data_IF_645591350334
#
_entry.id   IF_645591350334
#
_cell.length_a   1.000
_cell.length_b   1.000
_cell.length_c   1.000
_cell.angle_alpha   90.00
_cell.angle_beta   90.00
_cell.angle_gamma   90.00
#
_symmetry.space_group_name_H-M   'P 1'
#
loop_
_entity.id
_entity.type
_entity.pdbx_description
1 polymer ?
#
# COMPACT_ATOMS: atom_id res chain seq x y z
N UNK A 1 -9.13 20.40 31.86
CA UNK A 1 -9.25 18.61 31.03
C UNK A 1 -10.13 18.66 30.85
N UNK A 2 -10.51 18.12 29.74
CA UNK A 2 -11.69 17.26 29.57
C UNK A 2 -11.81 16.00 30.50
N UNK A 3 -13.58 16.03 30.75
CA UNK A 3 -13.86 14.69 31.75
C UNK A 3 -13.35 13.42 31.57
N UNK A 4 -13.23 13.46 29.73
CA UNK A 4 -12.80 12.16 28.76
C UNK A 4 -11.82 11.53 28.99
N UNK A 5 -10.78 12.69 29.41
CA UNK A 5 -9.53 12.92 29.62
C UNK A 5 -8.96 11.92 30.66
N UNK A 6 -9.83 12.71 31.56
CA UNK A 6 -9.68 11.99 33.17
C UNK A 6 -10.22 10.45 33.13
N UNK A 7 -11.32 10.48 32.84
CA UNK A 7 -11.21 8.53 33.02
C UNK A 7 -10.54 7.41 31.58
N UNK A 8 -9.73 8.51 30.62
CA UNK A 8 -8.83 7.78 29.68
C UNK A 8 -7.80 7.67 30.51
N UNK A 9 -6.48 8.01 30.87
CA UNK A 9 -5.53 8.24 32.32
C UNK A 9 -6.08 7.39 33.35
N UNK A 10 -7.52 6.97 34.08
CA UNK A 10 -7.79 6.01 34.97
C UNK A 10 -7.55 4.83 34.30
N UNK A 11 -8.18 4.72 33.00
CA UNK A 11 -7.96 3.48 32.45
C UNK A 11 -7.05 3.08 31.84
N UNK A 12 -5.73 3.92 31.28
CA UNK A 12 -4.44 3.29 31.45
C UNK A 12 -3.84 3.42 32.76
N UNK A 13 -3.65 3.75 34.14
CA UNK A 13 -3.40 3.24 35.20
C UNK A 13 -4.04 1.81 35.43
N UNK A 14 -5.44 1.54 35.35
CA UNK A 14 -5.60 -0.11 35.59
C UNK A 14 -5.30 -0.67 34.53
N UNK A 15 -4.90 -0.55 33.19
CA UNK A 15 -4.39 -1.31 32.36
C UNK A 15 -3.01 -1.77 32.70
N UNK A 16 -2.27 -0.49 33.70
CA UNK A 16 -0.80 -0.40 33.79
C UNK A 16 -0.66 -1.82 34.96
N UNK A 17 -1.92 -1.60 35.94
CA UNK A 17 -1.36 -1.97 37.22
C UNK A 17 -1.82 -3.77 36.64
N UNK A 18 -3.15 -4.05 35.49
CA UNK A 18 -2.86 -5.68 35.30
C UNK A 18 -1.72 -5.69 34.15
N UNK A 19 -1.22 -5.55 33.69
CA UNK A 19 0.01 -6.02 32.88
C UNK A 19 1.03 -6.03 34.25
N UNK A 20 1.28 -5.24 34.97
CA UNK A 20 2.19 -5.20 36.43
C UNK A 20 1.58 -6.66 37.27
N UNK A 21 0.65 -7.27 37.49
CA UNK A 21 0.44 -8.07 37.75
C UNK A 21 1.01 -9.60 37.31
N UNK A 22 0.34 -9.36 35.80
CA UNK A 22 0.61 -10.49 35.06
C UNK A 22 2.30 -10.59 34.28
N UNK A 23 2.98 -9.58 35.04
CA UNK A 23 3.75 -9.80 34.84
C UNK A 23 5.35 -10.18 36.37
N UNK A 24 4.18 -9.95 36.86
CA UNK A 24 5.10 -11.09 38.71
C UNK A 24 5.18 -11.69 39.04
N UNK A 25 3.90 -12.45 38.02
CA UNK A 25 4.40 -14.03 37.79
C UNK A 25 5.63 -14.09 36.97
N UNK A 26 5.96 -14.22 36.09
CA UNK A 26 7.19 -14.40 35.36
C UNK A 26 8.49 -13.71 36.26
N UNK A 27 8.28 -13.02 37.24
CA UNK A 27 9.31 -12.74 38.35
C UNK A 27 9.56 -13.65 39.39
N UNK A 28 8.61 -14.21 39.46
CA UNK A 28 8.56 -15.40 40.83
C UNK A 28 8.71 -17.11 40.19
N UNK A 29 8.61 -17.08 39.18
CA UNK A 29 7.97 -18.38 38.56
C UNK A 29 9.33 -18.20 37.45
N UNK A 30 10.25 -19.74 37.42
CA UNK A 30 11.19 -19.86 36.08
C UNK A 30 10.03 -19.97 35.12
N UNK A 31 10.85 -19.59 33.83
CA UNK A 31 9.92 -20.05 32.65
C UNK A 31 9.60 -21.47 32.18
N UNK A 32 11.12 -22.55 32.86
CA UNK A 32 10.94 -24.12 33.05
C UNK A 32 9.31 -24.46 33.60
N UNK A 33 8.78 -23.80 34.70
CA UNK A 33 7.81 -24.23 35.51
C UNK A 33 6.96 -23.81 34.59
N UNK A 34 6.53 -22.59 34.25
CA UNK A 34 5.87 -21.98 33.57
C UNK A 34 5.31 -23.29 31.90
N UNK A 35 6.53 -23.35 31.18
CA UNK A 35 6.25 -24.38 30.18
C UNK A 35 5.66 -25.63 30.39
N UNK A 36 6.12 -26.61 31.94
CA UNK A 36 6.18 -27.82 31.99
C UNK A 36 4.80 -28.05 32.19
N UNK A 37 3.15 -27.66 32.67
CA UNK A 37 2.66 -28.06 32.33
C UNK A 37 2.28 -28.53 31.03
N UNK A 38 2.54 -27.40 30.07
CA UNK A 38 2.75 -27.64 28.41
C UNK A 38 2.80 -29.12 28.32
N UNK A 39 2.35 -30.06 27.38
CA UNK A 39 2.85 -31.15 26.69
C UNK A 39 3.77 -30.36 25.68
N UNK A 40 4.64 -31.82 25.10
CA UNK A 40 5.63 -31.57 24.08
C UNK A 40 5.05 -30.64 22.26
N UNK A 41 3.46 -31.32 22.21
CA UNK A 41 3.06 -30.65 21.06
C UNK A 41 2.47 -29.71 21.26
N UNK A 42 1.85 -29.34 22.52
CA UNK A 42 0.96 -27.81 22.32
C UNK A 42 2.48 -26.78 23.04
N UNK A 43 3.64 -27.33 23.28
CA UNK A 43 4.85 -26.58 23.14
C UNK A 43 5.23 -26.10 21.68
N UNK A 44 5.30 -26.95 20.80
CA UNK A 44 5.68 -26.78 19.25
C UNK A 44 4.41 -26.38 18.67
N UNK A 45 3.25 -26.20 19.03
CA UNK A 45 2.36 -25.52 18.63
C UNK A 45 2.28 -23.77 18.81
N UNK A 46 2.38 -23.84 20.02
CA UNK A 46 2.78 -22.16 20.32
C UNK A 46 3.77 -21.47 19.74
N UNK A 47 5.01 -22.43 20.04
CA UNK A 47 6.09 -21.71 19.13
C UNK A 47 6.12 -21.63 17.72
N UNK A 48 5.45 -22.11 17.01
CA UNK A 48 5.30 -22.02 15.99
C UNK A 48 4.07 -20.71 15.46
N UNK A 49 3.09 -20.99 16.42
CA UNK A 49 1.95 -19.82 16.46
C UNK A 49 2.93 -18.41 16.80
N UNK A 50 3.83 -18.27 18.02
CA UNK A 50 4.75 -17.37 17.86
C UNK A 50 5.45 -16.29 17.17
N UNK A 51 6.29 -17.53 16.07
CA UNK A 51 7.29 -17.42 15.17
C UNK A 51 6.10 -16.68 14.00
N UNK A 52 5.17 -16.93 13.91
CA UNK A 52 4.04 -16.48 12.69
C UNK A 52 3.61 -14.88 13.07
N UNK A 53 3.24 -14.90 14.40
CA UNK A 53 3.07 -13.54 14.73
C UNK A 53 3.90 -12.45 14.94
N UNK A 54 5.62 -13.13 15.35
CA UNK A 54 6.65 -12.51 15.27
C UNK A 54 7.01 -12.00 13.67
N UNK A 55 6.81 -12.75 12.70
CA UNK A 55 7.27 -12.57 11.31
C UNK A 55 6.57 -10.89 10.60
N UNK A 56 5.30 -10.69 11.67
CA UNK A 56 4.71 -9.81 11.19
C UNK A 56 3.61 -9.35 9.96
N UNK A 57 3.41 -8.66 9.83
CA UNK A 57 2.29 -8.21 8.73
C UNK A 57 3.26 -8.37 6.90
N UNK A 58 3.42 -9.58 6.57
CA UNK A 58 3.66 -9.70 5.33
C UNK A 58 3.43 -8.45 3.94
N UNK A 59 4.64 -7.96 3.86
CA UNK A 59 4.43 -6.55 3.00
C UNK A 59 4.10 -7.82 1.69
N UNK A 60 3.11 -7.61 0.78
CA UNK A 60 3.36 -8.25 -0.56
C UNK A 60 3.39 -7.20 -1.52
N UNK A 61 4.65 -7.47 -2.15
CA UNK A 61 5.36 -6.21 -2.86
C UNK A 61 4.13 -6.80 -4.35
N UNK A 62 3.86 -6.08 -5.19
CA UNK A 62 3.20 -6.28 -6.13
C UNK A 62 4.25 -5.99 -7.50
N UNK A 63 4.91 -7.15 -7.82
CA UNK A 63 6.15 -7.19 -9.06
C UNK A 63 5.65 -6.59 -9.97
N UNK A 64 4.19 -6.52 -10.57
CA UNK A 64 3.94 -5.57 -11.96
C UNK A 64 3.70 -4.34 -11.55
N UNK A 65 3.32 -3.61 -10.28
CA UNK A 65 3.69 -2.23 -10.10
C UNK A 65 5.24 -1.40 -9.68
N UNK A 66 6.15 -2.97 -9.25
CA UNK A 66 7.44 -2.38 -8.98
C UNK A 66 8.07 -2.57 -10.85
N UNK A 67 7.88 -2.75 -11.78
CA UNK A 67 8.25 -3.16 -12.82
C UNK A 67 8.13 -1.93 -13.54
N UNK A 68 6.17 -1.22 -13.52
CA UNK A 68 5.85 -0.02 -13.85
C UNK A 68 6.80 1.24 -12.97
N UNK A 69 7.25 1.00 -11.60
CA UNK A 69 8.08 2.54 -10.96
C UNK A 69 9.63 1.70 -11.67
N UNK A 70 10.46 1.23 -12.01
CA UNK A 70 11.23 0.82 -12.00
C UNK A 70 11.26 1.59 -13.59
N UNK A 71 10.06 1.28 -14.25
CA UNK A 71 10.28 1.41 -16.32
C UNK A 71 10.14 3.12 -15.80
N UNK A 72 9.28 3.50 -15.68
CA UNK A 72 9.41 4.83 -15.55
C UNK A 72 10.29 6.13 -14.72
N UNK A 73 10.92 5.43 -13.83
CA UNK A 73 12.24 5.91 -12.98
C UNK A 73 13.58 5.77 -13.82
N UNK A 74 13.26 4.63 -15.06
CA UNK A 74 14.46 4.27 -15.45
C UNK A 74 14.01 4.86 -17.18
N UNK A 75 13.24 5.19 -17.59
CA UNK A 75 12.72 6.07 -18.62
C UNK A 75 13.04 8.05 -18.82
N UNK A 76 14.25 7.91 -18.29
CA UNK A 76 14.12 9.55 -17.81
C UNK A 76 15.12 9.99 -19.53
N UNK A 77 15.45 8.92 -20.51
CA UNK A 77 15.36 9.41 -21.83
C UNK A 77 15.02 9.17 -22.87
N UNK A 78 13.28 8.88 -22.26
CA UNK A 78 12.19 9.62 -23.35
C UNK A 78 12.16 10.68 -23.69
N UNK A 79 11.90 11.30 -22.76
CA UNK A 79 12.21 12.63 -23.19
C UNK A 79 13.61 13.44 -23.90
N UNK A 80 14.68 12.34 -23.55
CA UNK A 80 15.94 13.10 -24.89
C UNK A 80 15.65 12.13 -26.00
N UNK A 81 15.08 10.93 -26.24
CA UNK A 81 14.83 10.57 -27.61
C UNK A 81 13.95 11.06 -28.13
N UNK A 82 12.91 11.33 -27.42
CA UNK A 82 11.18 12.13 -28.11
C UNK A 82 12.23 13.87 -28.71
N UNK A 83 13.01 14.04 -28.09
CA UNK A 83 13.70 15.66 -28.07
C UNK A 83 14.64 15.38 -29.35
N UNK A 84 15.51 13.93 -29.16
CA UNK A 84 16.26 13.85 -30.64
C UNK A 84 15.52 13.39 -31.73
N UNK A 85 14.79 12.67 -31.35
CA UNK A 85 13.45 12.16 -32.70
C UNK A 85 13.42 13.99 -33.50
N UNK A 86 12.91 14.33 -32.63
CA UNK A 86 12.28 15.65 -33.01
C UNK A 86 12.96 16.30 -33.71
N UNK A 87 13.76 16.65 -33.06
CA UNK A 87 15.09 17.18 -33.57
C UNK A 87 16.08 16.71 -34.94
N UNK A 88 15.38 15.35 -35.02
CA UNK A 88 16.37 14.86 -37.00
C UNK A 88 15.13 14.63 -37.80
N UNK A 89 13.45 14.84 -36.94
CA UNK A 89 12.75 14.65 -38.00
C UNK A 89 12.44 16.62 -38.64
N UNK A 90 13.16 17.80 -38.06
CA UNK A 90 12.35 18.39 -38.78
C UNK A 90 13.87 19.23 -39.83
N UNK A 91 14.55 17.95 -40.26
CA UNK A 91 15.89 18.36 -41.36
C UNK A 91 15.70 17.43 -42.59
N UNK A 92 14.63 16.48 -42.34
CA UNK A 92 14.39 15.95 -43.64
C UNK A 92 12.87 16.10 -43.92
N UNK A 93 12.01 16.81 -44.87
CA UNK A 93 11.44 16.06 -46.04
C UNK A 93 10.92 17.59 -46.56
N UNK A 94 10.97 18.00 -47.81
CA UNK A 94 9.94 18.75 -48.36
C UNK A 94 9.56 17.41 -49.36
N UNK A 95 7.63 17.49 -48.45
CA UNK A 95 6.86 16.06 -48.98
C UNK A 95 7.14 16.03 -50.56
N UNK A 96 6.60 15.08 -51.72
CA UNK A 96 5.41 14.37 -51.76
C UNK A 96 5.15 13.14 -51.76
N UNK A 97 3.90 12.98 -51.69
CA UNK A 97 2.61 11.94 -51.79
C UNK A 97 3.24 10.47 -52.81
N UNK A 98 2.81 9.68 -52.94
CA UNK A 98 1.45 8.10 -52.44
C UNK A 98 1.52 7.25 -52.64
N UNK A 99 0.57 6.63 -51.34
CA UNK A 99 -0.60 5.18 -51.82
C UNK A 99 0.20 3.65 -51.47
N UNK A 100 -0.47 3.28 -50.73
CA UNK A 100 -1.38 2.30 -50.88
C UNK A 100 -1.91 1.73 -49.35
N UNK A 101 -2.96 2.17 -49.03
CA UNK A 101 -3.92 1.05 -48.48
C UNK A 101 -3.77 0.09 -47.64
N UNK A 102 -4.62 -0.37 -46.97
CA UNK A 102 -5.68 -0.83 -46.64
C UNK A 102 -6.81 -0.78 -45.02
N UNK A 103 -7.46 0.13 -45.15
CA UNK A 103 -8.83 -0.50 -43.70
C UNK A 103 -8.70 -0.73 -42.58
N UNK A 104 -9.37 -0.01 -41.66
CA UNK A 104 -10.41 0.39 -41.19
C UNK A 104 -10.81 1.00 -40.21
N UNK A 105 -11.53 2.29 -40.02
CA UNK A 105 -12.53 3.32 -38.98
C UNK A 105 -11.70 3.11 -37.45
N UNK A 106 -12.06 4.59 -36.99
CA UNK A 106 -12.82 5.70 -37.10
C UNK A 106 -12.26 6.68 -36.61
N UNK A 107 -12.05 7.96 -37.18
CA UNK A 107 -12.44 9.72 -36.35
C UNK A 107 -13.29 9.85 -34.91
N UNK A 108 -11.71 10.49 -34.29
CA UNK A 108 -11.06 11.55 -34.75
C UNK A 108 -12.20 12.96 -34.30
N UNK A 109 -11.27 13.49 -33.49
CA UNK A 109 -11.31 15.58 -32.92
C UNK A 109 -11.54 15.31 -31.75
N UNK A 110 -10.53 16.25 -31.19
CA UNK A 110 -11.00 17.12 -29.37
C UNK A 110 -11.75 17.79 -29.94
N UNK A 111 -12.53 18.10 -28.81
CA UNK A 111 -13.96 19.03 -28.52
C UNK A 111 -13.96 19.51 -26.86
N UNK A 112 -13.40 20.97 -27.04
CA UNK A 112 -13.77 21.43 -26.04
C UNK A 112 -14.69 21.68 -24.61
N UNK A 113 -14.09 21.35 -23.56
CA UNK A 113 -14.95 21.22 -22.27
C UNK A 113 -16.77 21.37 -22.49
N UNK A 114 -17.06 20.92 -22.00
CA UNK A 114 -18.57 21.37 -20.81
C UNK A 114 -18.72 20.76 -19.03
N UNK A 115 -18.87 21.54 -18.36
CA UNK A 115 -18.79 21.03 -17.28
C UNK A 115 -20.47 20.92 -17.04
N UNK A 116 -21.08 19.47 -16.33
CA UNK A 116 -22.28 19.74 -15.63
C UNK A 116 -22.41 18.65 -14.68
N UNK A 117 -21.83 19.27 -13.03
CA UNK A 117 -22.57 19.16 -11.96
C UNK A 117 -24.01 18.48 -11.84
N UNK A 118 -24.05 18.21 -10.24
CA UNK A 118 -25.19 17.32 -9.82
C UNK A 118 -25.06 15.64 -9.78
N UNK A 119 -25.05 15.07 -8.75
CA UNK A 119 -25.71 15.13 -7.44
C UNK A 119 -24.98 14.40 -6.66
N UNK A 120 -24.08 14.41 -5.43
CA UNK A 120 -23.33 13.97 -4.39
C UNK A 120 -24.71 13.98 -3.50
N UNK A 121 -25.44 12.58 -3.17
CA UNK A 121 -26.65 12.69 -1.94
C UNK A 121 -26.20 12.18 -0.95
N UNK A 122 -25.49 12.68 0.01
CA UNK A 122 -25.10 12.27 1.19
C UNK A 122 -26.11 12.28 2.00
N UNK A 123 -26.87 11.20 2.19
CA UNK A 123 -27.81 10.90 3.55
C UNK A 123 -27.31 10.49 4.43
N UNK A 124 -27.56 11.84 5.47
CA UNK A 124 -27.44 11.42 7.31
C UNK A 124 -28.67 10.84 7.53
N UNK A 125 -29.06 9.66 8.32
CA UNK A 125 -29.95 9.94 8.83
C UNK A 125 -29.58 10.41 10.67
N UNK A 126 -30.66 11.42 10.69
CA UNK A 126 -31.26 11.74 12.59
C UNK A 126 -32.24 10.62 12.55
#
# INVERSE_FOLDING_TARGET
MSDQAVEAFAGVEQTLAAVEEHLAVFKQTSMEDFVAPLSPLERAKKIKDAEELAKGPKLALDKEASKRFIHNALSPDQVYVDAVKAKKGDQDTSAPAQKKDDKAEGKGKRAASKSSNKKNKRQRKH
#
